data_IF_080927809701
#
_entry.id   IF_080927809701
#
_cell.length_a   1.000
_cell.length_b   1.000
_cell.length_c   1.000
_cell.angle_alpha   90.00
_cell.angle_beta   90.00
_cell.angle_gamma   90.00
#
_symmetry.space_group_name_H-M   'P 1'
#
loop_
_entity.id
_entity.type
_entity.pdbx_description
1 polymer ?
#
# COMPACT_ATOMS: atom_id res chain seq x y z
N UNK A 1 11.96 -2.46 -16.88
CA UNK A 1 11.40 -3.25 -15.70
C UNK A 1 11.26 -4.57 -16.39
N UNK A 2 11.28 -5.92 -16.31
CA UNK A 2 10.45 -6.53 -16.72
C UNK A 2 9.61 -6.83 -16.09
N UNK A 3 7.81 -6.93 -16.42
CA UNK A 3 7.16 -7.41 -15.48
C UNK A 3 6.91 -9.23 -16.10
N UNK A 4 7.34 -10.15 -14.83
CA UNK A 4 7.08 -11.48 -15.06
C UNK A 4 6.22 -11.82 -15.31
N UNK A 5 5.26 -11.95 -16.71
CA UNK A 5 3.74 -12.35 -16.98
C UNK A 5 3.92 -13.68 -16.35
N UNK A 6 3.79 -14.67 -15.55
CA UNK A 6 3.63 -15.57 -14.61
C UNK A 6 2.03 -15.44 -14.74
N UNK A 7 0.95 -16.80 -14.56
CA UNK A 7 -0.22 -16.80 -14.73
C UNK A 7 -0.21 -16.39 -12.93
N UNK A 8 -0.79 -15.32 -12.62
CA UNK A 8 -1.50 -15.07 -11.24
C UNK A 8 -1.83 -16.08 -10.55
N UNK A 9 -1.28 -16.42 -9.41
CA UNK A 9 -2.31 -17.87 -8.87
C UNK A 9 -3.10 -17.66 -8.53
N UNK A 10 -5.02 -17.90 -8.43
CA UNK A 10 -5.84 -17.59 -7.66
C UNK A 10 -6.14 -17.52 -6.32
N UNK A 11 -5.31 -18.33 -6.01
CA UNK A 11 -5.14 -18.14 -4.32
C UNK A 11 -4.45 -17.37 -3.85
N UNK A 12 -3.84 -15.70 -4.60
CA UNK A 12 -3.17 -15.05 -3.95
C UNK A 12 -4.63 -14.02 -3.45
N UNK A 13 -4.25 -13.60 -2.55
CA UNK A 13 -5.58 -12.73 -1.91
C UNK A 13 -5.34 -10.95 -2.57
N UNK A 14 -6.80 -10.61 -3.17
CA UNK A 14 -6.44 -9.15 -4.02
C UNK A 14 -5.52 -8.23 -2.83
N UNK A 15 -5.65 -8.18 -1.61
CA UNK A 15 -4.94 -7.40 -1.18
C UNK A 15 -3.58 -7.10 -1.24
N UNK A 16 -2.63 -9.31 -1.46
CA UNK A 16 -1.29 -8.85 -1.62
C UNK A 16 -1.21 -8.56 -2.57
N UNK A 17 -1.83 -8.56 -4.36
CA UNK A 17 -1.37 -8.36 -5.35
C UNK A 17 -0.75 -6.49 -5.29
N UNK A 18 -2.53 -6.06 -4.68
CA UNK A 18 -2.26 -4.70 -4.28
C UNK A 18 -1.08 -4.03 -3.90
N UNK A 19 -0.80 -4.92 -2.66
CA UNK A 19 0.24 -4.79 -1.38
C UNK A 19 1.48 -4.78 -1.98
N UNK A 20 1.95 -5.82 -2.97
CA UNK A 20 3.05 -6.04 -4.07
C UNK A 20 3.58 -4.87 -5.02
N UNK A 21 2.14 -4.36 -5.45
CA UNK A 21 2.47 -3.31 -6.40
C UNK A 21 2.68 -2.02 -5.57
N UNK A 22 1.58 -1.69 -4.33
CA UNK A 22 2.40 -0.93 -3.97
C UNK A 22 4.08 -0.62 -3.00
N UNK A 23 4.05 -1.97 -2.98
CA UNK A 23 5.64 -1.96 -2.25
C UNK A 23 6.35 -1.55 -3.38
N UNK A 24 6.20 -2.05 -4.52
CA UNK A 24 7.60 -2.04 -6.10
C UNK A 24 7.57 -0.43 -6.69
N UNK A 25 6.38 0.26 -6.59
CA UNK A 25 6.17 1.56 -7.42
C UNK A 25 6.25 2.41 -6.55
N UNK A 26 6.22 2.46 -4.44
CA UNK A 26 6.89 3.38 -3.96
C UNK A 26 7.83 2.97 -3.03
N UNK A 27 8.09 1.99 -3.00
CA UNK A 27 9.56 1.57 -2.43
C UNK A 27 9.40 1.64 -0.85
N UNK A 28 7.84 0.99 -0.32
CA UNK A 28 7.54 0.43 0.87
C UNK A 28 7.94 -0.54 1.38
N UNK A 29 8.25 -0.75 2.52
CA UNK A 29 8.16 -2.29 3.70
C UNK A 29 6.96 -3.19 2.97
N UNK A 30 6.97 -4.01 3.07
CA UNK A 30 5.76 -4.74 2.92
C UNK A 30 4.45 -4.86 3.55
N UNK A 31 4.98 -5.11 5.02
CA UNK A 31 3.58 -4.16 6.03
C UNK A 31 3.32 -2.69 5.63
N UNK A 32 4.10 -2.33 5.16
CA UNK A 32 3.34 -0.92 4.94
C UNK A 32 2.37 -0.70 3.73
N UNK A 33 3.01 -1.65 2.70
CA UNK A 33 2.27 -1.62 1.44
C UNK A 33 0.77 -2.23 1.84
N UNK A 34 0.57 -3.34 2.39
CA UNK A 34 -0.40 -4.23 3.19
C UNK A 34 -1.14 -3.20 3.26
N UNK A 35 -0.96 -2.87 4.49
CA UNK A 35 -1.84 -1.38 5.08
C UNK A 35 -2.31 -0.51 3.96
N UNK A 36 -1.39 0.32 3.29
CA UNK A 36 -2.05 1.11 1.93
C UNK A 36 -2.81 0.03 1.58
N UNK A 37 -2.53 -0.90 1.11
CA UNK A 37 -3.71 -1.56 -0.25
C UNK A 37 -5.39 -1.67 0.53
N UNK A 38 -4.85 -2.17 1.85
CA UNK A 38 -6.12 -2.48 2.62
C UNK A 38 -6.64 -1.04 2.39
N UNK A 39 -5.95 -0.06 3.20
CA UNK A 39 -7.07 1.23 3.65
C UNK A 39 -7.41 2.00 2.10
N UNK A 40 -6.50 1.62 0.70
CA UNK A 40 -7.17 2.14 -0.52
C UNK A 40 -8.27 1.60 -0.51
N UNK A 41 -8.36 -0.41 -1.00
CA UNK A 41 -9.37 -0.85 -1.01
C UNK A 41 -10.32 -0.76 -0.40
N UNK A 42 -10.99 -1.00 1.05
CA UNK A 42 -12.02 -0.12 1.61
C UNK A 42 -12.09 1.40 1.76
N UNK A 43 -12.14 2.03 1.32
CA UNK A 43 -11.90 3.76 1.09
C UNK A 43 -11.92 4.32 2.29
N UNK A 44 -10.68 3.27 3.53
CA UNK A 44 -10.29 3.71 4.79
C UNK A 44 -9.36 4.87 4.95
N UNK A 45 -9.58 5.83 6.17
CA UNK A 45 -8.50 6.88 6.23
C UNK A 45 -7.64 6.13 7.20
N UNK A 46 -6.44 6.53 6.53
CA UNK A 46 -5.04 6.01 7.00
C UNK A 46 -4.77 7.09 8.15
N UNK A 47 -4.20 6.61 9.13
CA UNK A 47 -3.52 7.60 10.12
C UNK A 47 -2.22 7.13 10.20
N UNK A 48 -1.66 6.44 9.28
CA UNK A 48 0.16 5.91 9.33
C UNK A 48 0.75 7.22 9.07
N UNK A 49 1.48 7.61 10.12
CA UNK A 49 2.95 8.39 10.53
C UNK A 49 4.15 7.76 9.28
N UNK A 50 3.92 7.61 8.22
CA UNK A 50 5.10 7.29 7.67
C UNK A 50 4.84 8.21 6.52
N UNK A 51 6.49 9.16 6.15
CA UNK A 51 6.35 10.17 4.30
C UNK A 51 5.97 10.03 3.19
N UNK A 52 6.37 8.04 3.51
CA UNK A 52 6.67 7.09 2.01
C UNK A 52 4.81 7.31 1.82
N UNK A 53 3.82 7.23 2.85
CA UNK A 53 2.59 7.52 2.36
C UNK A 53 2.16 8.54 1.48
N UNK A 54 2.64 9.52 1.65
CA UNK A 54 2.39 11.24 1.17
C UNK A 54 2.35 10.95 -0.60
N UNK A 55 2.58 9.90 -1.20
CA UNK A 55 2.48 9.95 -2.28
C UNK A 55 1.30 8.33 -2.74
N UNK A 56 1.20 8.02 -2.00
CA UNK A 56 -0.02 7.29 -2.00
C UNK A 56 -1.69 7.98 -2.10
N UNK A 57 -2.08 7.93 -3.21
CA UNK A 57 -3.44 7.66 -3.26
C UNK A 57 -4.74 7.11 -2.08
N UNK A 58 -4.52 7.46 -0.97
CA UNK A 58 -5.39 6.86 0.18
C UNK A 58 -5.24 8.53 0.71
N UNK A 59 -6.51 8.41 1.44
CA UNK A 59 -7.32 9.32 2.34
C UNK A 59 -6.77 9.35 3.71
N UNK A 60 -5.42 10.29 3.84
CA UNK A 60 -4.95 10.24 5.17
C UNK A 60 -5.37 10.98 6.29
N UNK A 61 -5.36 11.09 7.58
CA UNK A 61 -5.54 11.82 8.53
C UNK A 61 -4.40 12.25 9.20
N UNK A 62 -4.32 13.96 9.08
CA UNK A 62 -2.49 14.09 9.53
C UNK A 62 -3.05 14.49 11.24
N UNK A 63 -2.12 13.61 11.55
CA UNK A 63 -2.43 13.83 13.27
C UNK A 63 -1.16 14.93 13.42
N UNK A 64 -1.51 15.43 14.52
CA UNK A 64 -0.31 16.48 15.44
C UNK A 64 0.71 15.56 15.29
N UNK A 65 2.17 16.59 14.96
CA UNK A 65 3.32 16.27 15.32
C UNK A 65 3.54 16.18 16.35
N UNK A 66 3.74 15.02 17.63
CA UNK A 66 4.82 15.73 18.74
C UNK A 66 6.13 15.71 17.61
N UNK A 67 6.62 16.44 18.38
CA UNK A 67 8.33 16.99 18.28
C UNK A 67 9.12 15.71 18.88
#
# INVERSE_FOLDING_TARGET
MKVYAGSIDSRVPPPLLKASELKVTHSLSLANAQIGACAMMKGALSVLRDPKFSNLHCARLKLPMKD
#
